data_IF_118822268394
#
_entry.id   IF_118822268394
#
_cell.length_a   1.000
_cell.length_b   1.000
_cell.length_c   1.000
_cell.angle_alpha   90.00
_cell.angle_beta   90.00
_cell.angle_gamma   90.00
#
_symmetry.space_group_name_H-M   'P 1'
#
loop_
_entity.id
_entity.type
_entity.pdbx_description
1 polymer ?
#
# COMPACT_ATOMS: atom_id res chain seq x y z
N UNK A 1 1.37 -9.97 1.77
CA UNK A 1 2.38 -9.17 1.86
C UNK A 1 3.80 -10.03 2.81
N UNK A 2 3.41 -10.30 3.93
CA UNK A 2 4.56 -10.44 4.65
C UNK A 2 5.11 -11.83 3.84
N UNK A 3 4.16 -12.86 3.35
CA UNK A 3 4.59 -13.95 2.81
C UNK A 3 5.68 -13.44 1.38
N UNK A 4 5.44 -11.98 1.01
CA UNK A 4 6.33 -11.64 0.00
C UNK A 4 7.61 -10.93 0.86
N UNK A 5 7.91 -10.66 1.44
CA UNK A 5 8.92 -10.30 2.58
C UNK A 5 8.80 -8.83 2.85
N UNK A 6 7.72 -8.18 2.12
CA UNK A 6 6.58 -6.87 3.01
C UNK A 6 6.22 -6.41 3.75
N UNK A 7 7.32 -6.24 4.88
CA UNK A 7 6.90 -5.89 6.69
C UNK A 7 6.84 -4.14 7.05
N UNK A 8 6.80 -3.49 6.54
CA UNK A 8 7.06 -2.22 6.87
C UNK A 8 6.15 -1.65 6.39
N UNK A 9 5.35 -0.50 6.69
CA UNK A 9 4.37 0.39 5.39
C UNK A 9 5.32 1.22 4.59
N UNK A 10 7.06 1.65 4.87
CA UNK A 10 7.96 2.53 4.43
C UNK A 10 8.37 1.70 3.14
N UNK A 11 8.28 0.59 2.77
CA UNK A 11 8.65 -0.52 1.35
C UNK A 11 7.20 -0.41 0.61
N UNK A 12 6.01 -0.43 1.08
CA UNK A 12 4.26 -0.29 0.36
C UNK A 12 4.32 1.63 -0.02
N UNK A 13 5.36 2.30 0.69
CA UNK A 13 5.22 3.85 0.52
C UNK A 13 5.93 4.23 -0.68
N UNK A 14 6.85 3.43 -1.21
CA UNK A 14 8.06 3.96 -2.05
C UNK A 14 8.12 2.91 -3.17
N UNK A 15 6.38 2.29 -3.24
CA UNK A 15 6.51 1.47 -4.78
C UNK A 15 6.09 2.62 -5.90
N UNK A 16 6.43 1.96 -6.97
CA UNK A 16 6.18 2.11 -7.85
C UNK A 16 5.35 1.64 -8.53
N UNK A 17 4.74 2.69 -9.91
CA UNK A 17 3.68 1.85 -10.74
C UNK A 17 4.61 0.67 -11.37
N UNK A 18 5.61 0.45 -11.52
CA UNK A 18 6.01 -0.41 -12.39
C UNK A 18 6.05 -1.83 -10.76
N UNK A 19 5.91 -1.48 -9.77
CA UNK A 19 6.08 -2.63 -8.58
C UNK A 19 4.60 -3.10 -8.00
N UNK A 20 3.96 -2.35 -8.35
CA UNK A 20 2.55 -2.59 -8.42
C UNK A 20 1.82 -3.66 -9.63
N UNK A 21 2.49 -3.54 -10.65
CA UNK A 21 2.57 -4.44 -11.88
C UNK A 21 2.69 -5.62 -11.38
N UNK A 22 4.12 -5.53 -10.75
CA UNK A 22 4.58 -7.08 -10.98
C UNK A 22 4.38 -7.49 -9.55
N UNK A 23 4.20 -6.64 -8.31
CA UNK A 23 3.09 -7.42 -7.69
C UNK A 23 1.95 -7.79 -7.95
N UNK A 24 1.42 -7.46 -8.77
CA UNK A 24 -0.36 -7.65 -9.25
C UNK A 24 -0.47 -9.02 -9.63
N UNK A 25 0.65 -9.78 -10.75
CA UNK A 25 1.32 -10.86 -11.00
C UNK A 25 1.18 -11.53 -9.95
N UNK A 26 1.61 -11.40 -8.33
CA UNK A 26 1.50 -12.61 -7.89
C UNK A 26 0.93 -12.20 -6.86
N UNK A 27 0.13 -11.47 -6.59
CA UNK A 27 -0.83 -11.26 -5.89
C UNK A 27 -2.44 -11.85 -6.05
N UNK A 28 -2.65 -12.87 -7.45
CA UNK A 28 -3.41 -14.00 -7.94
C UNK A 28 -4.80 -12.76 -7.62
N UNK A 29 -5.77 -13.31 -6.79
CA UNK A 29 -7.62 -13.69 -6.61
C UNK A 29 -6.84 -11.45 -5.86
N UNK A 30 -6.12 -10.97 -5.36
CA UNK A 30 -5.89 -9.54 -4.67
C UNK A 30 -5.53 -9.21 -5.88
N UNK A 31 -5.14 -9.26 -6.83
CA UNK A 31 -4.56 -8.42 -8.46
C UNK A 31 -5.63 -7.26 -8.18
N UNK A 32 -5.30 -6.01 -8.69
CA UNK A 32 -5.90 -4.66 -9.10
C UNK A 32 -5.86 -3.98 -7.66
N UNK A 33 -5.76 -4.63 -6.53
CA UNK A 33 -6.01 -3.96 -5.50
C UNK A 33 -5.51 -3.19 -4.49
N UNK A 34 -4.12 -3.38 -4.73
CA UNK A 34 -2.98 -2.40 -4.44
C UNK A 34 -3.50 -0.89 -5.08
N UNK A 35 -3.46 -1.00 -6.16
CA UNK A 35 -3.74 -0.08 -6.91
C UNK A 35 -5.65 0.97 -6.52
N UNK A 36 -6.44 -0.17 -7.21
CA UNK A 36 -7.78 0.40 -6.62
C UNK A 36 -7.75 1.00 -5.34
N UNK A 37 -7.52 0.05 -3.83
CA UNK A 37 -7.27 0.70 -2.37
C UNK A 37 -6.77 1.23 -2.03
N UNK A 38 -5.45 1.84 -2.92
CA UNK A 38 -4.55 3.48 -3.19
C UNK A 38 -3.41 3.06 -1.45
N UNK A 39 -2.71 1.24 -1.93
CA UNK A 39 -2.26 1.38 -0.89
C UNK A 39 -0.84 2.21 -0.52
N UNK A 40 -0.34 2.45 -1.85
CA UNK A 40 0.78 3.42 -1.78
C UNK A 40 0.67 4.59 -0.69
N UNK A 41 -0.30 5.02 -1.39
CA UNK A 41 -0.62 6.71 -0.96
C UNK A 41 -0.91 6.62 0.79
N UNK A 42 -1.80 5.21 1.21
CA UNK A 42 -2.15 5.39 2.51
C UNK A 42 -0.91 4.66 3.43
N UNK A 43 0.08 3.85 2.74
CA UNK A 43 1.35 4.11 3.09
C UNK A 43 2.15 4.88 3.53
N UNK A 44 1.97 5.68 2.29
CA UNK A 44 2.88 6.72 2.58
C UNK A 44 2.35 7.78 3.74
N UNK A 45 0.70 8.01 4.22
CA UNK A 45 0.62 8.93 5.48
C UNK A 45 0.81 7.89 7.04
N UNK A 46 0.83 6.82 7.02
CA UNK A 46 0.88 5.92 7.73
C UNK A 46 2.87 5.55 8.18
N UNK A 47 3.44 5.88 7.34
CA UNK A 47 5.34 6.09 6.83
C UNK A 47 5.39 7.15 7.78
N UNK A 48 4.76 8.61 7.12
CA UNK A 48 4.34 9.86 7.86
C UNK A 48 4.31 10.15 8.84
N UNK A 49 3.52 8.71 9.65
CA UNK A 49 3.19 9.42 11.20
C UNK A 49 1.69 10.53 10.98
N UNK A 50 0.95 10.64 9.58
CA UNK A 50 -0.06 11.49 9.76
C UNK A 50 -1.49 10.74 9.54
N UNK A 51 -1.25 9.83 10.55
CA UNK A 51 -2.66 9.33 10.37
C UNK A 51 -3.76 9.95 10.95
N UNK A 52 -4.29 11.14 10.56
CA UNK A 52 -4.68 12.17 11.13
C UNK A 52 -5.33 12.60 9.54
N UNK A 53 -4.28 12.70 8.33
CA UNK A 53 -4.86 12.34 7.33
C UNK A 53 -5.27 11.32 6.65
N UNK A 54 -4.55 10.43 6.89
CA UNK A 54 -5.06 8.91 6.90
C UNK A 54 -6.84 8.82 7.13
N UNK A 55 -7.02 9.06 8.34
CA UNK A 55 -8.56 8.73 8.70
C UNK A 55 -9.49 9.73 8.09
N UNK A 56 -8.85 10.74 7.54
CA UNK A 56 -10.22 11.86 7.21
C UNK A 56 -10.58 11.26 5.52
N UNK A 57 -9.29 10.82 4.92
CA UNK A 57 -9.08 10.49 3.45
C UNK A 57 -9.74 9.32 3.52
N UNK A 58 -9.42 8.12 4.13
CA UNK A 58 -9.46 6.70 4.21
C UNK A 58 -10.31 6.04 5.00
N UNK A 59 -11.00 6.79 6.10
CA UNK A 59 -11.59 6.46 7.35
C UNK A 59 -10.88 6.07 8.61
N UNK A 60 -11.34 5.79 9.48
CA UNK A 60 -10.34 5.46 10.56
C UNK A 60 -10.59 4.11 10.55
N UNK A 61 -9.00 3.58 10.97
CA UNK A 61 -8.37 2.20 11.50
C UNK A 61 -8.81 1.22 11.79
#
# INVERSE_FOLDING_TARGET
>A
LQALGITRFTQIAAWTDSDLDDLDSKLGAFAGRPRRDAWVEQAQLLAGGDTSAYEAKFGKL
#
